data_IF_635376470857
#
_entry.id   IF_635376470857
#
_cell.length_a   1.000
_cell.length_b   1.000
_cell.length_c   1.000
_cell.angle_alpha   90.00
_cell.angle_beta   90.00
_cell.angle_gamma   90.00
#
_symmetry.space_group_name_H-M   'P 1'
#
loop_
_entity.id
_entity.type
_entity.pdbx_description
1 polymer ?
#
# COMPACT_ATOMS: atom_id res chain seq x y z
N UNK A 1 -14.54 5.57 0.28
CA UNK A 1 -13.78 4.23 1.41
C UNK A 1 -14.41 3.22 0.65
N UNK A 2 -13.89 2.36 0.36
CA UNK A 2 -13.89 1.03 0.23
C UNK A 2 -13.14 0.12 1.29
N UNK A 3 -14.06 -0.82 1.68
CA UNK A 3 -13.74 -1.82 2.72
C UNK A 3 -13.58 -3.39 1.93
N UNK A 4 -12.74 -4.15 1.97
CA UNK A 4 -12.50 -5.47 1.39
C UNK A 4 -12.14 -6.70 2.18
N UNK A 5 -12.76 -7.28 2.75
CA UNK A 5 -11.91 -8.55 3.15
C UNK A 5 -11.63 -9.75 2.34
N UNK A 6 -10.88 -10.60 2.90
CA UNK A 6 -9.83 -11.64 2.22
C UNK A 6 -11.25 -13.36 2.89
N UNK A 7 -11.43 -14.22 1.97
CA UNK A 7 -11.69 -15.03 2.22
C UNK A 7 -11.08 -16.42 2.98
N UNK A 8 -9.83 -16.40 2.51
CA UNK A 8 -8.45 -16.68 2.84
C UNK A 8 -7.69 -16.60 3.95
N UNK A 9 -8.05 -15.35 4.69
CA UNK A 9 -7.50 -14.71 5.46
C UNK A 9 -8.75 -14.05 6.62
N UNK A 10 -9.41 -14.56 7.24
CA UNK A 10 -10.90 -14.47 8.32
C UNK A 10 -9.59 -13.67 9.15
N UNK A 11 -10.77 -12.20 9.06
CA UNK A 11 -10.55 -11.25 10.33
C UNK A 11 -9.30 -9.99 9.48
N UNK A 12 -9.17 -10.64 8.41
CA UNK A 12 -8.11 -9.35 8.01
C UNK A 12 -8.81 -8.46 6.77
N UNK A 13 -9.10 -7.20 6.83
CA UNK A 13 -9.20 -6.08 5.90
C UNK A 13 -8.60 -5.09 5.40
N UNK A 14 -8.76 -4.82 4.02
CA UNK A 14 -8.34 -4.00 3.42
C UNK A 14 -9.66 -2.60 3.69
N UNK A 15 -8.61 -1.64 3.70
CA UNK A 15 -9.36 -0.29 3.42
C UNK A 15 -8.94 1.04 2.84
N UNK A 16 -9.08 1.01 1.53
CA UNK A 16 -9.15 1.65 0.68
C UNK A 16 -9.78 3.14 0.45
N UNK A 17 -8.95 4.42 0.52
CA UNK A 17 -9.20 5.91 0.45
C UNK A 17 -8.78 6.27 -1.13
N UNK A 18 -9.34 6.89 -1.62
CA UNK A 18 -9.27 7.85 -3.31
C UNK A 18 -9.20 9.59 -2.29
N UNK A 19 -8.63 10.18 -2.31
CA UNK A 19 -8.41 11.49 -2.58
C UNK A 19 -7.70 12.20 -3.74
N UNK A 20 -8.56 13.16 -4.26
CA UNK A 20 -8.43 13.94 -5.40
C UNK A 20 -8.04 15.46 -4.51
N UNK A 21 -7.29 15.85 -5.15
CA UNK A 21 -6.80 17.62 -5.36
C UNK A 21 -6.08 17.66 -4.36
N UNK A 22 -5.19 16.62 -4.45
CA UNK A 22 -4.23 16.76 -2.86
C UNK A 22 -3.08 17.80 -2.77
N UNK A 23 -2.86 18.91 -2.59
CA UNK A 23 -2.48 19.93 -2.55
C UNK A 23 -1.14 19.69 -1.51
N UNK A 24 -0.92 19.34 -0.32
CA UNK A 24 0.19 19.09 0.49
C UNK A 24 0.98 17.83 0.27
N UNK A 25 1.05 17.22 -0.95
CA UNK A 25 1.71 15.49 -1.07
C UNK A 25 2.55 15.55 -0.72
N UNK A 26 3.78 16.87 -0.75
CA UNK A 26 5.19 17.29 -0.08
C UNK A 26 5.03 16.75 1.21
N UNK A 27 4.28 17.62 1.91
CA UNK A 27 4.36 17.68 3.47
C UNK A 27 4.08 15.85 4.20
N UNK A 28 3.16 14.98 3.47
CA UNK A 28 2.62 13.71 3.71
C UNK A 28 3.77 12.88 3.23
N UNK A 29 4.84 13.19 2.22
CA UNK A 29 6.00 12.47 2.04
C UNK A 29 7.27 12.67 3.26
N UNK A 30 7.23 13.52 3.49
CA UNK A 30 8.21 14.38 4.50
C UNK A 30 7.44 13.69 5.61
N UNK A 31 6.29 13.85 6.16
CA UNK A 31 5.50 13.49 7.29
C UNK A 31 6.25 11.43 7.10
N UNK A 32 6.16 10.96 5.95
CA UNK A 32 6.43 9.36 6.05
C UNK A 32 7.88 8.74 6.04
N UNK A 33 8.48 10.09 5.71
CA UNK A 33 10.07 9.52 5.95
C UNK A 33 10.64 9.85 7.12
N UNK A 34 9.77 10.96 7.78
CA UNK A 34 10.02 11.58 9.76
C UNK A 34 9.72 10.17 9.66
N UNK A 35 8.97 9.43 9.92
CA UNK A 35 8.04 8.04 10.53
C UNK A 35 7.51 9.27 11.57
N UNK A 36 6.54 10.18 11.16
CA UNK A 36 5.62 10.79 12.17
C UNK A 36 4.35 10.39 11.61
N UNK A 37 4.07 9.51 10.65
CA UNK A 37 2.84 9.04 10.80
C UNK A 37 2.04 7.67 12.00
N UNK A 38 1.32 8.58 12.51
CA UNK A 38 0.64 7.19 13.62
C UNK A 38 0.21 6.17 13.04
N UNK A 39 0.21 5.87 11.90
CA UNK A 39 -0.64 4.89 11.04
C UNK A 39 0.01 4.41 9.83
N UNK A 40 0.52 3.08 9.79
CA UNK A 40 1.22 2.57 8.99
C UNK A 40 -0.09 2.41 7.74
N UNK A 41 0.55 3.22 6.70
CA UNK A 41 -0.58 2.95 5.72
C UNK A 41 0.30 2.99 4.73
N UNK A 42 -0.41 2.19 3.24
CA UNK A 42 0.24 2.45 2.28
C UNK A 42 -0.10 3.43 0.88
N UNK A 43 0.90 4.40 0.32
CA UNK A 43 0.29 5.65 -0.24
C UNK A 43 0.78 5.28 -1.54
N UNK A 44 0.11 5.99 -2.40
CA UNK A 44 0.35 5.74 -3.27
C UNK A 44 -0.56 6.35 -4.71
N UNK A 45 0.27 6.31 -5.89
CA UNK A 45 -0.46 7.23 -7.30
C UNK A 45 -1.86 6.88 -7.85
N UNK A 46 -2.55 7.28 -7.50
CA UNK A 46 -4.27 6.79 -8.37
C UNK A 46 -3.85 6.58 -9.62
N UNK A 47 -3.32 7.30 -10.14
CA UNK A 47 -2.86 7.03 -12.14
C UNK A 47 -2.19 5.17 -12.69
N UNK A 48 -1.58 5.20 -11.33
CA UNK A 48 -0.42 3.70 -11.23
C UNK A 48 -1.66 2.37 -11.43
N UNK A 49 -2.72 2.79 -9.80
CA UNK A 49 -3.73 1.44 -9.23
C UNK A 49 -4.66 1.65 -11.02
N UNK A 50 -5.51 0.76 -12.18
CA UNK A 50 -6.16 0.39 -12.59
C UNK A 50 -7.37 0.06 -12.82
N UNK A 51 -7.38 -0.65 -11.23
CA UNK A 51 -8.55 -0.93 -10.44
C UNK A 51 -8.20 -1.37 -9.21
N UNK A 52 -9.68 -1.38 -8.51
CA UNK A 52 -9.86 -1.86 -6.88
C UNK A 52 -9.23 -3.53 -7.17
N UNK A 53 -9.20 -4.16 -7.67
CA UNK A 53 -9.54 -5.86 -8.13
C UNK A 53 -7.57 -5.57 -8.08
N UNK A 54 -6.67 -4.98 -8.81
CA UNK A 54 -5.36 -4.89 -8.79
C UNK A 54 -4.95 -4.82 -7.45
N UNK A 55 -5.90 -4.28 -6.41
CA UNK A 55 -5.21 -3.35 -4.97
C UNK A 55 -5.64 -4.55 -4.15
N UNK A 56 -6.89 -5.77 -4.29
CA UNK A 56 -7.40 -6.41 -3.44
C UNK A 56 -6.49 -7.66 -3.58
N UNK A 57 -5.80 -7.85 -5.35
CA UNK A 57 -4.89 -9.16 -5.14
C UNK A 57 -3.62 -8.37 -4.98
N UNK A 58 -3.06 -7.82 -4.94
CA UNK A 58 -1.15 -7.11 -4.35
C UNK A 58 -1.43 -7.41 -2.90
N UNK A 59 -2.62 -7.09 -1.58
CA UNK A 59 -2.56 -7.60 -0.66
C UNK A 59 -3.15 -8.99 -0.64
N UNK A 60 -3.47 -9.74 -1.10
CA UNK A 60 -4.13 -10.76 -1.09
C UNK A 60 -2.38 -11.44 -1.07
N UNK A 61 -1.54 -11.10 -2.18
CA UNK A 61 0.08 -11.51 -2.12
C UNK A 61 0.94 -11.35 -1.09
N UNK A 62 0.26 -10.43 -1.09
CA UNK A 62 1.24 -9.51 0.53
C UNK A 62 1.16 -10.50 1.80
N UNK A 63 -0.26 -10.91 2.17
CA UNK A 63 -1.04 -12.01 3.00
C UNK A 63 -0.43 -13.09 2.85
N UNK A 64 0.06 -13.70 2.02
CA UNK A 64 0.49 -14.81 1.76
C UNK A 64 2.11 -15.15 1.92
N UNK A 65 2.28 -13.94 1.13
CA UNK A 65 3.82 -13.67 1.71
C UNK A 65 4.18 -13.99 3.39
N UNK A 66 3.34 -12.82 3.92
CA UNK A 66 3.04 -12.84 5.56
C UNK A 66 3.35 -14.32 6.03
N UNK A 67 2.05 -14.91 5.62
CA UNK A 67 2.26 -16.38 6.03
C UNK A 67 3.22 -16.93 5.78
N UNK A 68 3.88 -16.96 4.38
CA UNK A 68 5.15 -17.94 4.17
C UNK A 68 6.50 -17.43 5.01
N UNK A 69 6.18 -16.37 5.87
CA UNK A 69 7.57 -15.69 6.58
C UNK A 69 8.40 -15.35 5.43
N UNK A 70 8.16 -14.93 3.71
CA UNK A 70 8.54 -14.66 2.69
C UNK A 70 8.47 -13.42 2.26
N UNK A 71 8.41 -12.27 2.78
CA UNK A 71 7.95 -11.03 2.90
C UNK A 71 9.52 -10.43 2.58
N UNK A 72 9.41 -9.63 1.13
CA UNK A 72 10.58 -8.87 0.70
C UNK A 72 10.83 -7.37 1.45
N UNK A 73 9.87 -7.17 2.10
CA UNK A 73 10.01 -5.62 2.63
C UNK A 73 9.74 -5.57 3.91
N UNK A 74 9.90 -4.82 4.75
CA UNK A 74 9.74 -4.55 6.13
C UNK A 74 8.33 -4.55 6.75
N UNK A 75 7.43 -4.46 6.28
CA UNK A 75 6.09 -4.05 6.29
C UNK A 75 4.98 -5.14 5.30
N UNK A 76 3.40 -4.96 5.49
CA UNK A 76 2.61 -5.99 4.54
C UNK A 76 1.80 -4.32 3.69
N UNK A 77 2.04 -3.07 4.00
CA UNK A 77 2.07 -2.09 3.47
C UNK A 77 2.81 -1.83 2.43
N UNK A 78 4.57 -1.94 2.70
CA UNK A 78 5.62 -1.82 1.83
C UNK A 78 5.12 -2.94 0.38
N UNK A 79 4.92 -3.88 1.08
CA UNK A 79 4.75 -5.52 0.37
C UNK A 79 3.67 -5.03 -0.55
N UNK A 80 2.67 -4.75 0.23
CA UNK A 80 1.40 -4.09 -1.11
C UNK A 80 2.34 -3.64 -2.46
N UNK A 81 2.29 -1.97 -2.00
CA UNK A 81 2.47 -1.08 -2.67
C UNK A 81 4.07 -1.52 -4.20
N UNK A 82 5.09 -3.16 -3.50
CA UNK A 82 5.60 -3.47 -4.17
C UNK A 82 4.95 -3.94 -5.37
N UNK A 83 4.35 -5.00 -4.98
CA UNK A 83 3.08 -6.20 -5.45
C UNK A 83 2.82 -5.26 -6.61
N UNK A 84 1.99 -4.19 -6.45
CA UNK A 84 1.11 -2.97 -7.93
C UNK A 84 2.71 -2.48 -8.39
N UNK A 85 3.70 -2.55 -7.86
CA UNK A 85 4.91 -1.94 -8.92
C UNK A 85 4.69 -2.76 -10.37
N UNK A 86 4.51 -3.48 -10.30
CA UNK A 86 5.08 -4.49 -11.56
C UNK A 86 6.88 -5.04 -11.35
N UNK A 87 7.55 -4.53 -10.41
CA UNK A 87 9.00 -4.59 -10.31
C UNK A 87 9.57 -6.13 -9.90
N UNK A 88 9.51 -6.81 -10.69
CA UNK A 88 10.09 -7.70 -10.67
C UNK A 88 11.63 -7.98 -10.45
N UNK A 89 12.59 -6.63 -10.97
CA UNK A 89 13.68 -6.52 -10.78
C UNK A 89 14.64 -5.57 -9.49
N UNK A 90 13.66 -5.04 -8.53
CA UNK A 90 14.94 -4.45 -7.82
C UNK A 90 15.06 -4.84 -6.07
N UNK A 91 15.71 -5.35 -5.69
CA UNK A 91 15.32 -6.23 -4.24
C UNK A 91 15.43 -4.58 -3.10
N UNK A 92 14.59 -3.47 -3.76
CA UNK A 92 14.78 -2.44 -2.31
C UNK A 92 13.18 -1.36 -3.62
N UNK A 93 12.15 -1.89 -3.20
CA UNK A 93 11.29 -1.02 -3.66
C UNK A 93 11.24 0.40 -2.65
N UNK A 94 12.24 1.40 -2.53
CA UNK A 94 12.11 2.43 -1.61
C UNK A 94 10.98 2.78 -1.36
N UNK A 95 10.31 2.81 -0.27
CA UNK A 95 8.79 3.63 -0.24
C UNK A 95 8.58 4.89 -0.92
N UNK A 96 9.60 5.44 -1.15
CA UNK A 96 9.58 6.99 -1.69
C UNK A 96 9.92 6.72 -3.38
N UNK A 97 9.94 5.83 -4.00
CA UNK A 97 10.00 5.81 -5.66
C UNK A 97 8.48 5.73 -6.17
N UNK A 98 7.69 5.14 -5.56
CA UNK A 98 6.34 4.95 -5.90
C UNK A 98 5.10 6.43 -5.66
N UNK A 99 5.58 7.00 -4.74
CA UNK A 99 4.44 7.86 -4.23
C UNK A 99 3.99 9.24 -4.98
N UNK A 100 5.24 9.26 -5.92
CA UNK A 100 4.89 10.81 -6.29
C UNK A 100 5.91 11.72 -7.48
N UNK A 101 5.58 11.00 -8.73
CA UNK A 101 5.83 11.72 -9.93
C UNK A 101 4.67 12.56 -10.05
N UNK A 102 3.69 12.44 -10.25
CA UNK A 102 2.16 13.56 -10.03
C UNK A 102 1.33 13.37 -8.87
N UNK A 103 1.05 14.66 -8.59
CA UNK A 103 0.08 14.25 -7.29
C UNK A 103 -1.52 15.11 -7.71
N UNK A 104 -2.05 14.85 -8.88
CA UNK A 104 -3.93 15.13 -8.30
C UNK A 104 -4.44 14.40 -7.51
N UNK A 105 -4.13 12.86 -7.62
CA UNK A 105 -5.04 12.21 -6.92
C UNK A 105 -3.84 11.13 -6.24
N UNK A 106 -4.54 10.81 -5.10
CA UNK A 106 -3.73 9.45 -4.09
C UNK A 106 -4.47 8.48 -3.91
N UNK A 107 -4.35 7.38 -3.46
CA UNK A 107 -4.82 6.02 -3.09
C UNK A 107 -4.25 5.83 -2.00
N UNK A 108 -4.67 5.79 -0.43
CA UNK A 108 -3.83 5.15 0.86
C UNK A 108 -4.65 3.87 0.76
N UNK A 109 -3.73 2.81 1.42
CA UNK A 109 -4.41 1.06 1.57
C UNK A 109 -3.93 1.22 3.05
N UNK A 110 -5.01 1.26 3.93
CA UNK A 110 -4.71 0.27 5.02
C UNK A 110 -4.98 -0.78 5.19
N UNK A 111 -4.10 -1.94 5.63
CA UNK A 111 -4.50 -3.18 6.04
C UNK A 111 -4.20 -3.57 7.57
N UNK A 112 -5.72 -3.39 8.17
CA UNK A 112 -5.87 -4.35 9.26
C UNK A 112 -5.52 -6.00 9.18
N UNK A 113 -4.66 -6.43 9.91
CA UNK A 113 -4.47 -7.54 10.13
C UNK A 113 -4.31 -8.26 11.30
N UNK A 114 -5.87 -8.48 12.14
CA UNK A 114 -5.44 -9.21 13.15
C UNK A 114 -4.69 -10.53 13.26
N UNK A 115 -4.00 -10.63 13.83
CA UNK A 115 -3.05 -11.83 14.03
C UNK A 115 -2.54 -12.83 13.49
N UNK A 116 -2.37 -12.59 12.10
CA UNK A 116 -1.71 -14.33 11.34
C UNK A 116 -0.67 -15.06 11.99
#
# INVERSE_FOLDING_TARGET
>A
MEELSFEDFPGTTLRVWLFTNVTNSKDVQAAMVEGTLEYEAAIMNAAVVPSLFAVHLAAHHALLSKQRGSLRTRSLHSELVCNLSGSKHYFKCSDTELAMSSLEDIITCQMAARDL
#
